data_IF_575857235015
#
_entry.id   IF_575857235015
#
_cell.length_a   1.000
_cell.length_b   1.000
_cell.length_c   1.000
_cell.angle_alpha   90.00
_cell.angle_beta   90.00
_cell.angle_gamma   90.00
#
_symmetry.space_group_name_H-M   'P 1'
#
loop_
_entity.id
_entity.type
_entity.pdbx_description
1 polymer ?
#
# COMPACT_ATOMS: atom_id res chain seq x y z
N UNK A 1 -21.00 -97.68 5.28
CA UNK A 1 -21.85 -96.84 4.99
C UNK A 1 -22.73 -95.86 5.27
N UNK A 2 -22.30 -94.41 5.20
CA UNK A 2 -22.78 -93.58 4.42
C UNK A 2 -21.56 -91.94 4.76
N UNK A 3 -20.45 -91.71 4.80
CA UNK A 3 -20.13 -90.97 3.88
C UNK A 3 -21.05 -89.49 4.02
N UNK A 4 -20.19 -88.44 3.83
CA UNK A 4 -21.39 -87.41 3.85
C UNK A 4 -20.73 -86.27 4.98
N UNK A 5 -19.61 -85.33 4.58
CA UNK A 5 -19.59 -84.07 4.24
C UNK A 5 -19.42 -82.68 4.82
N UNK A 6 -18.48 -83.05 5.03
CA UNK A 6 -18.56 -81.40 5.94
C UNK A 6 -17.70 -80.70 4.93
N UNK A 7 -18.87 -79.37 4.87
CA UNK A 7 -18.33 -77.90 3.90
C UNK A 7 -17.74 -76.66 4.86
N UNK A 8 -17.09 -76.62 5.03
CA UNK A 8 -16.10 -75.47 5.53
C UNK A 8 -16.62 -74.10 4.50
N UNK A 9 -17.14 -73.19 4.87
CA UNK A 9 -17.29 -71.94 3.82
C UNK A 9 -16.34 -71.13 4.79
N UNK A 10 -14.97 -70.85 3.75
CA UNK A 10 -14.11 -69.66 4.19
C UNK A 10 -14.83 -68.53 3.23
N UNK A 11 -15.59 -67.60 4.04
CA UNK A 11 -15.34 -66.06 3.97
C UNK A 11 -14.42 -65.35 3.68
N UNK A 12 -13.85 -65.34 2.53
CA UNK A 12 -12.90 -64.19 2.34
C UNK A 12 -13.29 -62.84 2.28
N UNK A 13 -13.34 -62.26 3.29
CA UNK A 13 -13.44 -60.58 3.67
C UNK A 13 -12.20 -60.17 2.53
N UNK A 14 -13.14 -59.49 1.12
CA UNK A 14 -12.31 -58.66 0.49
C UNK A 14 -12.12 -57.17 1.51
N UNK A 15 -10.72 -56.79 1.76
CA UNK A 15 -10.72 -55.08 2.86
C UNK A 15 -10.62 -54.72 1.21
N UNK A 16 -11.57 -54.15 0.29
CA UNK A 16 -11.61 -52.46 -0.16
C UNK A 16 -10.67 -51.39 0.45
N UNK A 17 -9.34 -51.34 0.09
CA UNK A 17 -8.59 -50.07 0.28
C UNK A 17 -9.53 -49.35 0.42
N UNK A 18 -10.16 -48.06 1.06
CA UNK A 18 -10.24 -47.07 1.40
C UNK A 18 -9.07 -45.97 0.99
N UNK A 19 -9.21 -45.44 -0.49
CA UNK A 19 -8.52 -44.21 -0.83
C UNK A 19 -8.21 -43.48 0.20
N UNK A 20 -7.07 -43.63 0.70
CA UNK A 20 -6.39 -41.77 1.79
C UNK A 20 -5.99 -41.18 0.71
N UNK A 21 -6.94 -40.27 0.74
CA UNK A 21 -6.81 -38.94 0.15
C UNK A 21 -5.73 -38.17 0.92
N UNK A 22 -4.72 -38.09 -0.17
CA UNK A 22 -3.41 -37.23 0.70
C UNK A 22 -3.68 -36.24 1.05
N UNK A 23 -3.52 -36.20 2.48
CA UNK A 23 -3.66 -34.82 3.19
C UNK A 23 -3.00 -33.77 2.20
N UNK A 24 -3.73 -32.69 1.81
CA UNK A 24 -3.08 -31.23 1.34
C UNK A 24 -2.65 -30.81 2.28
N UNK A 25 -1.22 -31.01 2.08
CA UNK A 25 0.06 -30.21 2.50
C UNK A 25 -0.94 -28.39 2.44
N UNK A 26 -1.34 -28.20 3.35
CA UNK A 26 -2.36 -26.88 3.80
C UNK A 26 -0.52 -26.13 3.00
N UNK A 27 -0.18 -25.57 2.19
CA UNK A 27 0.56 -24.35 2.19
C UNK A 27 0.77 -23.06 3.30
N UNK A 28 1.45 -23.30 4.09
CA UNK A 28 1.16 -21.90 5.32
C UNK A 28 1.13 -20.84 4.34
N UNK A 29 -0.02 -19.86 4.41
CA UNK A 29 -0.48 -19.07 4.17
C UNK A 29 0.70 -18.08 4.40
N UNK A 30 1.51 -17.54 3.48
CA UNK A 30 2.86 -16.88 3.69
C UNK A 30 2.28 -15.53 4.40
N UNK A 31 1.01 -15.14 4.27
CA UNK A 31 0.77 -13.96 5.10
C UNK A 31 1.42 -14.17 6.62
N UNK A 32 1.66 -15.40 7.59
CA UNK A 32 2.31 -15.72 8.58
C UNK A 32 3.90 -15.58 8.35
N UNK A 33 4.44 -15.16 7.60
CA UNK A 33 6.27 -15.17 7.67
C UNK A 33 6.07 -13.56 7.79
N UNK A 34 5.56 -12.50 7.31
CA UNK A 34 5.71 -11.28 6.97
C UNK A 34 5.23 -10.59 8.65
N UNK A 35 6.18 -9.80 9.11
CA UNK A 35 6.17 -9.35 10.87
C UNK A 35 5.66 -8.19 10.54
N UNK A 36 4.51 -7.41 10.32
CA UNK A 36 4.14 -5.90 9.76
C UNK A 36 2.81 -5.73 10.33
N UNK A 37 2.54 -4.80 11.73
CA UNK A 37 1.43 -4.61 12.12
C UNK A 37 0.92 -3.09 11.06
N UNK A 38 0.01 -3.74 10.01
CA UNK A 38 -1.08 -2.79 9.61
C UNK A 38 -1.68 -1.72 10.49
N UNK A 39 -1.74 -0.43 10.42
CA UNK A 39 -2.61 0.80 10.88
C UNK A 39 -3.84 0.26 10.50
N UNK A 40 -4.61 0.18 11.23
CA UNK A 40 -6.18 -0.03 11.48
C UNK A 40 -6.64 1.33 11.88
N UNK A 41 -7.59 1.75 11.06
CA UNK A 41 -8.85 2.81 11.61
C UNK A 41 -9.52 2.97 9.95
N UNK A 42 -10.76 3.68 11.34
CA UNK A 42 -11.54 4.26 10.48
C UNK A 42 -11.77 5.56 10.01
N UNK A 43 -11.32 6.57 10.16
CA UNK A 43 -10.76 7.89 9.88
C UNK A 43 -9.37 8.35 10.41
N UNK A 44 -8.97 8.97 9.57
CA UNK A 44 -7.21 9.18 9.48
C UNK A 44 -7.55 10.96 9.30
N UNK A 45 -6.56 11.41 10.23
CA UNK A 45 -6.80 12.96 9.85
C UNK A 45 -5.08 13.75 10.17
N UNK A 46 -4.55 14.07 9.22
CA UNK A 46 -2.93 14.60 9.53
C UNK A 46 -2.69 15.94 9.00
N UNK A 47 -2.08 16.73 9.69
CA UNK A 47 -1.27 18.12 9.18
C UNK A 47 0.16 17.98 9.29
N UNK A 48 0.55 18.12 8.05
CA UNK A 48 1.96 18.43 7.93
C UNK A 48 2.42 19.61 7.24
N UNK A 49 4.05 19.51 6.77
CA UNK A 49 4.76 20.17 5.86
C UNK A 49 4.96 19.55 4.87
N UNK A 50 4.60 19.57 3.65
CA UNK A 50 5.85 18.56 2.82
C UNK A 50 6.71 19.73 1.84
N UNK A 51 8.03 19.33 1.59
CA UNK A 51 8.96 20.10 0.55
C UNK A 51 9.08 19.19 -0.55
N UNK A 52 8.61 19.54 -1.82
CA UNK A 52 8.10 19.01 -2.82
C UNK A 52 9.74 19.58 -3.81
N UNK A 53 10.25 18.87 -4.52
CA UNK A 53 11.35 19.12 -6.04
C UNK A 53 11.13 17.92 -6.55
N UNK A 54 10.80 18.70 -7.71
CA UNK A 54 10.34 18.21 -9.14
C UNK A 54 11.31 18.75 -10.48
N UNK A 55 12.24 18.24 -11.49
CA UNK A 55 12.94 18.22 -12.31
C UNK A 55 13.78 19.48 -11.73
N UNK A 56 14.82 19.07 -10.39
CA UNK A 56 15.59 20.06 -9.99
C UNK A 56 15.39 21.23 -9.75
N UNK A 57 13.87 21.74 -9.58
CA UNK A 57 13.30 22.59 -8.57
C UNK A 57 12.57 22.31 -7.66
N UNK A 58 12.81 23.35 -7.06
CA UNK A 58 12.82 22.97 -5.58
C UNK A 58 11.07 24.10 -5.04
N UNK A 59 10.18 23.50 -4.63
CA UNK A 59 8.59 24.44 -4.37
C UNK A 59 9.08 25.00 -3.12
N UNK A 60 7.90 26.15 -2.92
CA UNK A 60 8.19 26.67 -1.79
C UNK A 60 7.51 25.27 -0.71
N UNK A 61 8.09 25.76 0.51
CA UNK A 61 7.68 24.80 2.12
C UNK A 61 5.77 24.92 1.35
N UNK A 62 5.21 23.75 1.67
CA UNK A 62 3.89 23.63 1.70
C UNK A 62 3.23 23.24 3.20
N UNK A 63 1.87 24.00 3.61
CA UNK A 63 1.12 22.95 4.73
C UNK A 63 -0.03 21.56 3.83
N UNK A 64 0.50 21.06 4.19
CA UNK A 64 -0.23 19.51 4.01
C UNK A 64 -1.68 19.42 5.21
N UNK A 65 -2.62 19.35 4.47
CA UNK A 65 -3.90 18.49 4.98
C UNK A 65 -4.00 17.31 5.20
N UNK A 66 -4.17 15.88 5.38
CA UNK A 66 -4.28 14.49 4.66
C UNK A 66 -5.75 14.41 5.57
N UNK A 67 -7.08 13.78 4.58
CA UNK A 67 -8.16 13.23 5.25
C UNK A 67 -8.17 11.86 5.00
N UNK A 68 -8.44 10.93 5.57
CA UNK A 68 -9.05 9.73 4.93
C UNK A 68 -9.91 8.98 5.93
N UNK A 69 -10.73 8.27 4.72
CA UNK A 69 -11.68 7.07 5.52
C UNK A 69 -10.91 6.20 4.86
N UNK A 70 -10.91 4.79 5.60
CA UNK A 70 -10.62 3.52 5.04
C UNK A 70 -11.21 2.94 4.48
N UNK A 71 -10.29 2.35 3.36
CA UNK A 71 -10.92 1.74 1.87
C UNK A 71 -12.54 2.64 1.05
N UNK A 72 -12.03 3.53 1.37
CA UNK A 72 -13.21 4.80 0.92
C UNK A 72 -12.71 6.19 0.13
N UNK A 73 -11.72 6.79 1.20
CA UNK A 73 -11.22 8.01 0.10
C UNK A 73 -9.97 8.55 0.96
N UNK A 74 -9.04 9.18 -0.11
CA UNK A 74 -8.03 9.87 0.43
C UNK A 74 -8.48 11.38 -0.21
N UNK A 75 -8.34 12.33 1.11
CA UNK A 75 -7.83 13.90 0.37
C UNK A 75 -7.24 14.42 1.39
N UNK A 76 -6.58 15.25 0.31
CA UNK A 76 -5.58 16.07 0.20
C UNK A 76 -5.19 17.26 0.04
N UNK A 77 -4.95 18.26 0.64
CA UNK A 77 -5.11 19.84 0.49
C UNK A 77 -3.92 20.38 0.68
N UNK A 78 -3.15 20.81 -0.13
CA UNK A 78 -2.12 21.80 -0.42
C UNK A 78 -1.46 23.28 -0.12
N UNK A 79 -1.44 23.86 0.46
CA UNK A 79 -1.11 25.52 0.61
C UNK A 79 -0.11 25.91 0.86
N UNK A 80 0.23 26.81 0.23
CA UNK A 80 1.66 27.43 -0.02
C UNK A 80 1.17 28.97 0.77
N UNK A 81 1.83 29.31 1.70
CA UNK A 81 1.75 31.42 2.29
C UNK A 81 0.40 30.70 2.29
N UNK A 82 -0.21 29.99 3.18
CA UNK A 82 -1.93 30.39 3.78
C UNK A 82 -2.94 29.55 2.26
N UNK A 83 -2.71 29.61 1.25
CA UNK A 83 -3.50 29.62 -0.32
C UNK A 83 -3.01 28.21 -0.84
N UNK A 84 -4.36 27.83 -0.54
CA UNK A 84 -4.64 26.46 -1.12
C UNK A 84 -4.34 26.38 -2.80
N UNK A 85 -2.80 25.66 -3.15
CA UNK A 85 -2.58 25.79 -4.55
C UNK A 85 -2.87 24.12 -5.66
N UNK A 86 -3.36 22.90 -4.65
CA UNK A 86 -3.80 21.60 -4.82
C UNK A 86 -4.75 21.29 -4.12
N UNK A 87 -5.48 20.48 -4.46
CA UNK A 87 -6.74 19.59 -3.58
C UNK A 87 -6.64 18.23 -4.71
N UNK A 88 -6.61 17.12 -3.79
CA UNK A 88 -6.96 15.61 -4.53
C UNK A 88 -7.88 15.14 -3.89
N UNK A 89 -8.96 14.14 -4.43
CA UNK A 89 -9.68 13.49 -3.88
C UNK A 89 -9.37 12.09 -4.82
N UNK A 90 -9.23 10.73 -4.22
CA UNK A 90 -9.28 9.90 -4.53
C UNK A 90 -10.04 8.84 -3.61
N UNK A 91 -10.81 8.11 -4.81
CA UNK A 91 -11.69 7.03 -4.27
C UNK A 91 -11.03 5.66 -4.76
N UNK A 92 -11.54 4.33 -4.38
CA UNK A 92 -11.12 3.15 -4.83
C UNK A 92 -10.99 3.27 -6.63
N UNK A 93 -11.99 3.48 -7.12
CA UNK A 93 -12.03 3.66 -8.63
C UNK A 93 -12.01 5.20 -9.35
N UNK A 94 -11.73 6.38 -8.49
CA UNK A 94 -11.53 7.59 -9.67
C UNK A 94 -10.42 8.28 -8.35
N UNK A 95 -9.69 9.71 -9.59
CA UNK A 95 -8.89 10.27 -9.20
C UNK A 95 -9.38 11.38 -9.32
N UNK A 96 -9.32 12.43 -8.52
CA UNK A 96 -9.62 13.87 -9.22
C UNK A 96 -8.76 14.91 -8.47
N UNK A 97 -8.28 15.65 -9.24
CA UNK A 97 -6.83 16.70 -8.99
C UNK A 97 -7.46 17.98 -9.35
N UNK A 98 -7.47 18.88 -8.36
CA UNK A 98 -7.90 20.73 -8.65
C UNK A 98 -6.66 21.44 -8.15
N UNK A 99 -5.91 21.85 -9.06
CA UNK A 99 -4.51 22.33 -9.58
C UNK A 99 -5.53 23.36 -9.57
N UNK A 100 -5.32 24.49 -8.11
CA UNK A 100 -5.40 25.69 -8.12
C UNK A 100 -4.84 27.10 -8.71
N UNK A 101 -3.71 26.49 -8.79
CA UNK A 101 -2.28 27.59 -9.60
C UNK A 101 -2.40 27.79 -10.42
N UNK A 102 -2.94 26.80 -11.71
CA UNK A 102 -3.12 26.92 -13.06
C UNK A 102 -4.78 26.63 -13.57
N UNK A 103 -5.58 26.89 -12.69
CA UNK A 103 -6.86 26.84 -13.05
C UNK A 103 -7.50 25.80 -13.51
N UNK A 104 -6.67 24.57 -13.16
CA UNK A 104 -7.27 23.18 -13.89
C UNK A 104 -7.33 22.09 -13.08
N UNK A 105 -8.12 20.85 -13.49
CA UNK A 105 -8.58 20.22 -12.89
C UNK A 105 -8.40 18.92 -13.26
N UNK A 106 -8.15 17.77 -13.40
CA UNK A 106 -8.36 16.18 -13.66
C UNK A 106 -9.49 15.46 -13.19
N UNK A 107 -10.53 15.13 -13.50
CA UNK A 107 -11.28 14.32 -13.26
C UNK A 107 -11.43 12.89 -13.93
N UNK A 108 -11.03 11.48 -13.39
CA UNK A 108 -11.09 10.41 -13.62
C UNK A 108 -10.76 9.04 -13.36
N UNK A 109 -9.86 8.11 -13.44
CA UNK A 109 -9.11 7.14 -13.31
C UNK A 109 -7.74 7.31 -12.67
N UNK A 110 -7.27 6.49 -11.84
CA UNK A 110 -5.70 5.92 -11.95
C UNK A 110 -4.69 6.24 -13.32
N UNK A 111 -5.41 6.27 -14.36
CA UNK A 111 -4.68 6.21 -15.26
C UNK A 111 -3.60 7.91 -15.54
N UNK A 112 -4.42 8.35 -14.87
CA UNK A 112 -3.41 9.54 -14.82
C UNK A 112 -1.83 9.89 -14.44
N UNK A 113 -2.50 8.99 -12.80
CA UNK A 113 -1.07 8.63 -12.38
C UNK A 113 -0.02 8.26 -12.93
N UNK A 114 -0.36 6.98 -13.20
CA UNK A 114 0.26 6.21 -14.10
C UNK A 114 0.85 6.75 -15.34
N UNK A 115 0.39 7.51 -15.83
CA UNK A 115 0.96 8.61 -17.16
C UNK A 115 1.71 9.67 -16.45
N UNK A 116 1.59 10.78 -15.09
CA UNK A 116 2.71 11.33 -14.48
C UNK A 116 3.69 10.33 -13.67
N UNK A 117 3.59 9.59 -13.63
CA UNK A 117 4.91 8.75 -12.59
C UNK A 117 5.62 7.50 -13.14
N UNK A 118 4.76 7.37 -14.49
CA UNK A 118 5.32 5.90 -15.10
C UNK A 118 4.92 5.16 -14.18
N UNK A 119 4.21 4.39 -13.23
CA UNK A 119 3.80 3.45 -12.47
C UNK A 119 2.56 3.08 -12.09
N UNK A 120 2.16 1.62 -12.55
CA UNK A 120 0.99 1.86 -12.21
C UNK A 120 0.28 1.30 -10.63
N UNK A 121 -0.38 2.75 -10.13
CA UNK A 121 -0.56 2.39 -8.99
C UNK A 121 -2.41 2.20 -8.57
N UNK A 122 -2.58 1.88 -7.26
CA UNK A 122 -4.08 1.63 -7.25
C UNK A 122 -4.34 2.07 -5.98
N UNK A 123 -5.53 2.73 -5.73
CA UNK A 123 -6.04 3.16 -4.36
C UNK A 123 -4.97 2.45 -3.37
N UNK A 124 -5.51 1.13 -2.74
CA UNK A 124 -5.13 0.81 -1.24
C UNK A 124 -3.68 0.75 -1.35
N UNK A 125 -2.86 0.53 -2.55
CA UNK A 125 -1.38 1.20 -2.75
C UNK A 125 -1.01 2.44 -2.21
N UNK A 126 -1.83 3.55 -2.76
CA UNK A 126 -1.45 4.68 -2.13
C UNK A 126 -1.94 4.65 -0.88
N UNK A 127 -3.18 4.42 -0.48
CA UNK A 127 -3.26 4.21 1.02
C UNK A 127 -2.76 3.53 1.96
N UNK A 128 -1.89 2.37 1.68
CA UNK A 128 -1.25 1.88 2.58
C UNK A 128 0.52 2.17 2.47
N UNK A 129 1.12 3.22 1.50
CA UNK A 129 1.76 3.87 0.95
C UNK A 129 1.85 4.99 2.45
N UNK A 130 0.44 5.83 2.27
CA UNK A 130 0.63 7.20 3.10
C UNK A 130 0.38 6.69 4.52
N UNK A 131 0.22 5.70 5.12
CA UNK A 131 -0.17 5.34 6.26
C UNK A 131 1.25 4.37 6.83
N UNK A 132 2.06 3.75 5.81
CA UNK A 132 3.21 3.02 5.83
C UNK A 132 2.84 1.56 6.23
N UNK A 133 1.97 1.20 5.84
CA UNK A 133 1.43 -0.31 5.93
C UNK A 133 2.10 -1.19 4.78
N UNK A 134 2.13 -2.33 5.12
CA UNK A 134 2.38 -3.21 4.25
C UNK A 134 1.69 -3.51 3.25
N UNK A 135 2.68 -3.83 2.00
CA UNK A 135 1.98 -3.92 1.10
C UNK A 135 1.85 -5.58 0.55
N UNK A 136 0.68 -6.43 0.52
CA UNK A 136 1.07 -7.63 0.28
C UNK A 136 1.30 -7.97 -1.61
N UNK A 137 1.70 -9.21 -1.83
CA UNK A 137 1.63 -9.67 -3.11
C UNK A 137 0.74 -9.76 -3.59
N UNK A 138 0.08 -9.39 -4.77
CA UNK A 138 -1.73 -10.10 -5.54
C UNK A 138 -0.93 -11.42 -5.72
N UNK A 139 -0.02 -11.80 -5.84
CA UNK A 139 0.06 -13.11 -6.86
C UNK A 139 0.07 -14.15 -5.68
N UNK A 140 -1.15 -14.82 -5.78
CA UNK A 140 -1.38 -16.15 -4.91
C UNK A 140 -0.69 -17.56 -5.29
N UNK A 141 -0.09 -17.64 -6.15
CA UNK A 141 0.73 -18.46 -6.80
C UNK A 141 2.24 -18.62 -6.45
N UNK A 142 2.92 -17.33 -6.32
CA UNK A 142 4.47 -16.87 -6.25
C UNK A 142 4.20 -16.10 -4.58
N UNK A 143 4.41 -16.61 -3.45
CA UNK A 143 4.95 -16.34 -2.83
C UNK A 143 5.80 -15.49 -2.28
N UNK A 144 6.12 -14.47 -1.61
CA UNK A 144 7.06 -13.34 -1.29
C UNK A 144 8.37 -14.42 -0.90
N UNK A 145 9.29 -13.65 -1.42
CA UNK A 145 10.75 -14.24 -0.83
C UNK A 145 10.98 -13.32 0.62
N UNK A 146 10.98 -14.34 1.80
CA UNK A 146 10.96 -12.93 2.96
C UNK A 146 12.60 -13.67 3.56
N UNK A 147 13.40 -12.67 4.09
CA UNK A 147 14.54 -12.84 4.81
C UNK A 147 14.64 -11.64 5.84
N UNK A 148 15.48 -12.79 7.07
CA UNK A 148 15.78 -11.80 8.47
C UNK A 148 17.38 -11.41 8.53
N UNK A 149 17.71 -10.02 8.41
CA UNK A 149 19.10 -9.36 8.80
C UNK A 149 18.87 -8.64 9.92
N UNK A 150 19.84 -8.54 10.89
CA UNK A 150 19.64 -8.62 12.36
C UNK A 150 17.83 -7.76 12.30
N UNK A 151 17.82 -6.41 12.46
CA UNK A 151 16.14 -6.00 13.04
C UNK A 151 15.62 -5.81 12.04
N UNK A 152 15.72 -6.06 10.93
CA UNK A 152 15.28 -5.89 9.37
C UNK A 152 14.62 -7.40 9.16
N UNK A 153 13.42 -7.18 8.31
CA UNK A 153 12.96 -7.76 7.19
C UNK A 153 12.91 -7.75 5.89
N UNK A 154 13.65 -8.44 5.21
CA UNK A 154 13.29 -7.74 3.53
C UNK A 154 12.33 -8.82 3.12
N UNK A 155 10.81 -8.00 2.64
CA UNK A 155 9.98 -9.03 1.82
C UNK A 155 10.11 -8.62 0.00
N UNK A 156 10.62 -9.32 -0.94
CA UNK A 156 10.74 -9.11 -1.87
C UNK A 156 9.90 -10.17 -2.79
N UNK A 157 8.77 -9.37 -3.89
CA UNK A 157 8.11 -10.25 -4.89
C UNK A 157 8.38 -9.49 -6.08
N UNK A 158 7.42 -10.18 -7.11
CA UNK A 158 7.28 -9.41 -8.68
C UNK A 158 5.80 -9.76 -8.45
N UNK A 159 5.71 -8.66 -9.11
CA UNK A 159 4.14 -7.76 -9.20
C UNK A 159 3.92 -7.58 -11.00
N UNK A 160 3.87 -8.15 -12.06
CA UNK A 160 3.67 -7.87 -13.25
C UNK A 160 4.93 -7.30 -13.62
N UNK A 161 4.86 -6.20 -13.89
CA UNK A 161 6.34 -5.69 -14.48
C UNK A 161 7.46 -5.12 -12.96
N UNK A 162 6.55 -5.07 -12.10
CA UNK A 162 7.16 -4.61 -10.61
C UNK A 162 7.70 -5.75 -9.87
N UNK A 163 9.08 -4.61 -9.73
CA UNK A 163 9.72 -5.69 -8.66
C UNK A 163 9.40 -4.85 -7.47
N UNK A 164 9.14 -5.56 -6.35
CA UNK A 164 8.93 -4.77 -4.70
C UNK A 164 9.57 -5.41 -3.91
N UNK A 165 10.06 -4.57 -3.32
CA UNK A 165 11.16 -4.42 -1.70
C UNK A 165 10.46 -3.97 -0.20
N UNK A 166 10.32 -4.57 0.27
CA UNK A 166 9.84 -3.67 1.67
C UNK A 166 11.11 -4.33 2.86
N UNK A 167 11.21 -3.30 3.77
CA UNK A 167 12.09 -3.56 4.78
C UNK A 167 11.09 -3.21 6.02
N UNK A 168 10.89 -4.21 7.16
CA UNK A 168 10.03 -3.70 8.24
C UNK A 168 10.93 -4.14 8.98
N UNK A 169 10.98 -2.99 9.56
CA UNK A 169 11.37 -3.15 10.98
C UNK A 169 10.51 -4.34 12.71
N UNK A 170 11.27 -5.24 13.05
CA UNK A 170 11.13 -5.90 13.73
C UNK A 170 10.26 -5.68 15.00
N UNK A 171 10.80 -4.89 15.92
CA UNK A 171 10.40 -4.11 16.93
C UNK A 171 9.21 -3.30 16.60
N UNK A 172 9.08 -2.59 16.20
CA UNK A 172 7.81 -1.87 15.59
C UNK A 172 7.14 -2.53 14.96
N UNK A 173 7.47 -3.44 14.32
CA UNK A 173 6.11 -4.37 13.28
C UNK A 173 5.90 -2.82 12.20
N UNK A 174 7.09 -2.16 11.54
CA UNK A 174 6.65 -1.43 10.95
C UNK A 174 7.31 -1.28 9.53
N UNK A 175 7.22 -1.25 8.60
CA UNK A 175 7.30 -0.55 7.33
C UNK A 175 8.81 0.27 7.46
N UNK A 176 9.61 0.43 7.43
CA UNK A 176 10.77 1.60 6.77
C UNK A 176 10.99 1.71 5.64
N UNK A 177 10.98 0.78 4.76
CA UNK A 177 11.02 1.27 2.98
C UNK A 177 10.55 0.75 2.44
N UNK A 178 9.94 1.14 1.50
CA UNK A 178 9.47 0.31 0.00
C UNK A 178 10.04 1.20 -0.97
N UNK A 179 10.72 -0.05 -1.55
CA UNK A 179 10.96 -0.13 -2.84
C UNK A 179 10.47 -0.69 -4.18
N UNK A 180 10.20 -0.03 -5.70
CA UNK A 180 9.42 -0.59 -6.06
C UNK A 180 10.52 -0.53 -7.65
N UNK A 181 10.78 -1.34 -8.04
CA UNK A 181 11.45 -1.07 -9.50
C UNK A 181 10.82 -1.72 -10.39
N UNK A 182 10.19 -0.84 -12.12
CA UNK A 182 9.36 -1.48 -12.94
C UNK A 182 10.35 -1.59 -14.17
N UNK A 183 9.92 -2.88 -14.44
CA UNK A 183 11.19 -3.51 -15.68
C UNK A 183 10.91 -3.22 -16.98
N UNK A 184 9.46 -2.18 -17.10
CA UNK A 184 9.09 -1.91 -18.04
C UNK A 184 9.86 -0.53 -18.31
N UNK A 185 9.32 0.26 -17.78
CA UNK A 185 9.48 2.07 -17.76
C UNK A 185 11.10 1.99 -17.00
N UNK A 186 11.81 1.16 -16.24
CA UNK A 186 12.99 1.56 -15.44
C UNK A 186 12.93 2.42 -14.76
N UNK A 187 11.66 2.94 -14.58
CA UNK A 187 11.71 4.15 -12.53
C UNK A 187 11.99 2.97 -11.76
N UNK A 188 12.61 3.63 -11.08
CA UNK A 188 12.62 3.50 -9.34
C UNK A 188 11.76 4.39 -8.58
N UNK A 189 10.74 4.10 -7.65
CA UNK A 189 10.30 4.52 -6.80
C UNK A 189 10.54 4.27 -5.41
N UNK A 190 10.85 5.01 -4.25
CA UNK A 190 11.17 4.78 -2.92
C UNK A 190 10.55 5.42 -1.80
N UNK A 191 9.96 4.85 -0.57
CA UNK A 191 9.51 5.58 -0.07
C UNK A 191 10.07 4.99 1.79
N UNK A 192 11.00 5.88 2.24
CA UNK A 192 11.73 5.96 3.45
C UNK A 192 10.75 6.33 4.43
N UNK A 193 10.53 5.41 5.36
CA UNK A 193 9.60 6.36 6.61
C UNK A 193 10.71 6.07 8.11
N UNK A 194 10.02 7.12 8.60
CA UNK A 194 11.24 7.82 9.79
C UNK A 194 10.25 8.84 10.74
N UNK A 195 10.80 9.15 11.86
CA UNK A 195 10.54 9.97 13.23
C UNK A 195 9.42 8.99 13.73
N UNK A 196 9.51 7.36 14.00
CA UNK A 196 7.78 6.58 14.57
C UNK A 196 8.00 7.32 16.02
N UNK A 197 6.50 7.26 15.92
CA UNK A 197 5.71 7.85 17.57
C UNK A 197 4.49 6.94 17.24
N UNK A 198 4.40 7.00 18.83
CA UNK A 198 2.66 6.26 19.08
C UNK A 198 1.75 7.45 19.12
N UNK A 199 0.56 6.60 18.06
CA UNK A 199 -0.34 7.37 18.11
C UNK A 199 -1.22 7.24 19.39
N UNK A 200 -2.19 7.74 19.33
CA UNK A 200 -3.40 8.04 20.68
C UNK A 200 -4.54 7.83 19.79
N UNK A 201 -5.71 6.99 20.85
CA UNK A 201 -5.46 6.51 22.34
C UNK A 201 -4.86 5.51 22.13
N UNK A 202 -4.53 5.10 20.72
CA UNK A 202 -3.47 3.29 21.11
C UNK A 202 -2.48 3.41 20.30
N UNK A 203 -1.19 3.12 21.17
CA UNK A 203 -0.33 3.19 21.06
C UNK A 203 0.68 2.66 19.86
N UNK A 204 -0.22 2.19 19.15
CA UNK A 204 0.70 1.75 17.54
C UNK A 204 1.37 2.74 16.96
N UNK A 205 2.60 2.80 16.48
CA UNK A 205 3.80 3.12 16.25
C UNK A 205 3.23 3.82 14.46
N UNK A 206 3.20 5.55 14.09
CA UNK A 206 3.00 6.00 13.07
C UNK A 206 4.05 6.77 12.90
N UNK A 207 5.04 6.76 11.35
CA UNK A 207 5.69 7.24 10.68
C UNK A 207 5.51 8.62 10.65
N UNK A 208 6.15 10.09 11.45
CA UNK A 208 5.67 10.92 11.18
C UNK A 208 6.44 11.88 10.26
N UNK A 209 7.80 11.11 9.38
CA UNK A 209 8.16 11.56 8.34
C UNK A 209 8.51 10.60 7.07
N UNK A 210 7.84 10.65 5.84
CA UNK A 210 8.56 9.91 4.95
C UNK A 210 9.24 10.85 3.88
N UNK A 211 9.79 10.04 3.05
CA UNK A 211 10.62 10.97 2.23
C UNK A 211 10.03 9.58 0.67
N UNK A 212 9.45 10.35 0.01
CA UNK A 212 9.33 9.76 -0.98
C UNK A 212 9.81 10.43 -2.22
N UNK A 213 10.39 9.23 -3.38
CA UNK A 213 11.22 9.65 -4.57
C UNK A 213 10.79 8.53 -5.37
N UNK A 214 10.93 9.61 -6.83
CA UNK A 214 10.41 8.98 -8.39
C UNK A 214 11.63 9.31 -9.09
N UNK A 215 12.64 8.22 -9.10
CA UNK A 215 13.57 8.17 -10.30
C UNK A 215 13.66 7.52 -11.92
N UNK A 216 13.05 8.67 -12.76
CA UNK A 216 13.06 7.80 -14.28
C UNK A 216 14.04 7.63 -14.66
N UNK A 217 14.44 6.28 -15.91
CA UNK A 217 15.52 5.93 -16.08
C UNK A 217 16.69 7.54 -16.89
N UNK A 218 16.11 8.57 -17.78
CA UNK A 218 16.61 9.48 -17.89
C UNK A 218 15.84 10.47 -17.25
N UNK A 219 16.79 11.37 -16.86
CA UNK A 219 15.64 12.58 -15.70
C UNK A 219 15.82 12.48 -14.71
N UNK A 220 15.63 14.10 -13.96
CA UNK A 220 15.83 14.48 -12.52
C UNK A 220 15.01 13.62 -11.85
N UNK A 221 15.61 13.77 -10.40
CA UNK A 221 14.09 12.29 -9.66
C UNK A 221 13.02 14.02 -9.41
N UNK A 222 12.37 13.25 -8.92
CA UNK A 222 11.48 14.42 -8.25
C UNK A 222 11.35 13.65 -6.77
N UNK A 223 11.23 14.18 -5.75
CA UNK A 223 11.24 14.04 -4.38
C UNK A 223 10.10 14.83 -3.06
N UNK A 224 9.50 14.33 -2.28
CA UNK A 224 8.88 15.16 -1.77
C UNK A 224 8.96 14.12 -0.78
N UNK A 225 9.59 15.37 0.67
CA UNK A 225 9.59 14.67 2.37
C UNK A 225 8.28 15.84 2.98
N UNK A 226 7.55 14.59 3.85
CA UNK A 226 6.56 14.91 4.51
C UNK A 226 6.78 14.66 5.65
N UNK A 227 6.77 16.22 6.70
CA UNK A 227 6.48 15.65 7.85
C UNK A 227 5.58 16.26 8.93
N UNK A 228 4.35 14.89 9.55
CA UNK A 228 3.05 14.62 10.33
C UNK A 228 3.53 15.42 11.28
N UNK A 229 2.67 16.55 11.96
CA UNK A 229 2.71 16.96 13.06
C UNK A 229 1.44 16.70 14.43
N UNK A 230 0.37 16.33 13.62
CA UNK A 230 -0.76 16.18 14.19
C UNK A 230 -1.69 15.30 13.71
N UNK A 231 -1.86 13.97 14.15
CA UNK A 231 -2.19 12.98 13.78
C UNK A 231 -3.25 12.40 14.48
N UNK A 232 -4.61 12.54 14.11
CA UNK A 232 -5.74 11.99 15.05
C UNK A 232 -6.38 11.14 14.26
N UNK A 233 -6.70 9.40 14.80
CA UNK A 233 -7.21 8.78 14.46
C UNK A 233 -8.39 8.24 14.87
N UNK A 234 -9.39 8.17 14.49
CA UNK A 234 -10.83 7.85 14.99
C UNK A 234 -11.36 8.70 16.08
N UNK A 235 -10.49 10.19 15.81
CA UNK A 235 -11.44 11.01 17.19
C UNK A 235 -12.81 11.52 16.34
N UNK A 236 -13.50 11.56 15.44
CA UNK A 236 -13.86 12.37 15.17
C UNK A 236 -14.10 11.84 13.48
N UNK A 237 -15.80 12.43 12.70
CA UNK A 237 -16.42 12.04 11.86
C UNK A 237 -15.23 13.60 10.71
N UNK A 238 -15.03 12.88 9.63
CA UNK A 238 -14.03 14.16 8.70
C UNK A 238 -15.29 13.93 7.54
N UNK A 239 -14.98 15.53 6.99
CA UNK A 239 -15.48 15.32 5.80
C UNK A 239 -14.86 15.81 4.67
N UNK A 240 -14.88 15.45 3.27
CA UNK A 240 -14.21 15.06 2.31
C UNK A 240 -14.53 16.12 0.40
N UNK A 241 -14.72 17.90 1.09
CA UNK A 241 -14.95 18.50 0.25
C UNK A 241 -14.36 18.71 -1.48
N UNK A 242 -15.14 18.53 -2.07
CA UNK A 242 -14.48 18.82 -3.35
C UNK A 242 -15.72 19.44 -4.65
N UNK A 243 -15.00 20.34 -4.90
CA UNK A 243 -15.84 21.37 -5.67
C UNK A 243 -15.39 22.13 -6.87
N UNK A 244 -15.48 22.11 -8.22
CA UNK A 244 -14.50 22.69 -8.94
C UNK A 244 -15.08 24.29 -9.79
N UNK A 245 -14.51 25.07 -9.71
CA UNK A 245 -15.16 25.95 -9.97
C UNK A 245 -15.19 26.46 -11.46
N UNK A 246 -16.41 27.10 -12.07
CA UNK A 246 -17.13 26.88 -13.35
C UNK A 246 -16.02 27.40 -14.16
N UNK A 247 -14.86 28.10 -13.87
CA UNK A 247 -13.71 28.98 -15.00
C UNK A 247 -12.48 28.05 -15.11
N UNK A 248 -12.60 26.84 -14.39
CA UNK A 248 -11.51 25.37 -14.34
C UNK A 248 -11.26 25.16 -15.69
N UNK A 249 -10.58 24.26 -16.31
CA UNK A 249 -9.97 23.65 -17.38
C UNK A 249 -9.87 22.55 -17.15
N UNK A 250 -10.58 21.22 -17.51
CA UNK A 250 -10.83 20.09 -17.56
C UNK A 250 -9.19 19.36 -17.91
N UNK A 251 -8.18 18.97 -17.84
CA UNK A 251 -7.41 17.96 -18.31
C UNK A 251 -7.95 16.62 -18.58
N UNK A 252 -7.16 15.94 -19.80
CA UNK A 252 -7.67 14.66 -19.95
C UNK A 252 -6.28 14.06 -19.71
#
# INVERSE_FOLDING_TARGET
>A
MVLGLILMLLGACTRKAVPTRPAATEVPKVVDLVHADNLDFKFLSAKGKAQIETNGEKMPNANLSLRMRKDSIIWVSVSVVGVEVLRAHLTPDSVQILDKLHREYYAGNFEYLRQRFNLPVTFQQIQALVVGNYVPSSDVNTPPTVSTEGPLQKVQYQQSSLFVEQLIEQTRQRVQKLAVKDQNSKTNFTVDYSDFKPLLPQPQQFANALLVMIQPPNGPASTASINFRNIDVDKERLSFPFSVPSDYVRKK
#
